data_IF_064181658351
#
_entry.id   IF_064181658351
#
_cell.length_a   1.000
_cell.length_b   1.000
_cell.length_c   1.000
_cell.angle_alpha   90.00
_cell.angle_beta   90.00
_cell.angle_gamma   90.00
#
_symmetry.space_group_name_H-M   'P 1'
#
loop_
_entity.id
_entity.type
_entity.pdbx_description
1 polymer ?
#
# COMPACT_ATOMS: atom_id res chain seq x y z
N UNK A 1 11.09 -7.61 11.00
CA UNK A 1 12.19 -6.88 11.27
C UNK A 1 11.92 -6.12 12.88
N UNK A 2 12.76 -5.84 13.20
CA UNK A 2 12.84 -5.29 14.71
C UNK A 2 12.98 -3.78 14.84
N UNK A 3 13.68 -2.90 13.37
CA UNK A 3 13.94 -1.81 12.91
C UNK A 3 14.14 -2.05 11.82
N UNK A 4 14.40 -0.68 11.38
CA UNK A 4 14.55 -0.12 9.66
C UNK A 4 16.11 0.15 9.27
N UNK A 5 16.66 0.62 10.42
CA UNK A 5 18.06 1.41 10.55
C UNK A 5 19.08 0.70 9.24
N UNK A 6 19.28 -0.55 9.33
CA UNK A 6 19.97 -0.73 7.92
C UNK A 6 19.72 -0.61 6.66
N UNK A 7 18.36 -0.43 6.23
CA UNK A 7 17.72 -0.04 4.98
C UNK A 7 17.43 1.71 4.40
N UNK A 8 17.38 2.46 5.86
CA UNK A 8 16.94 3.92 5.76
C UNK A 8 17.67 4.68 4.42
N UNK A 9 19.05 4.06 4.06
CA UNK A 9 19.65 4.83 3.34
C UNK A 9 20.04 3.99 2.06
N UNK A 10 19.25 2.87 1.84
CA UNK A 10 19.34 1.87 0.66
C UNK A 10 19.21 2.56 -0.55
N UNK A 11 19.39 2.66 -1.57
CA UNK A 11 19.94 3.61 -2.96
C UNK A 11 18.07 3.45 -3.78
N UNK A 12 17.44 3.15 -3.23
CA UNK A 12 16.30 2.43 -4.21
C UNK A 12 15.19 4.19 -4.16
N UNK A 13 14.92 3.88 -5.10
CA UNK A 13 14.02 5.21 -5.76
C UNK A 13 12.43 5.25 -4.94
N UNK A 14 11.58 3.99 -4.60
CA UNK A 14 10.22 3.86 -4.46
C UNK A 14 10.61 2.63 -2.90
N UNK A 15 9.91 2.81 -1.94
CA UNK A 15 9.61 1.94 -0.89
C UNK A 15 8.76 1.34 -0.38
N UNK A 16 8.96 0.11 -0.80
CA UNK A 16 7.61 -0.71 -0.37
C UNK A 16 8.49 -1.92 1.07
N UNK A 17 7.73 -1.64 1.97
CA UNK A 17 7.91 -2.19 3.43
C UNK A 17 7.00 -2.78 4.07
N UNK A 18 7.30 -3.89 5.47
CA UNK A 18 5.40 -3.99 6.16
C UNK A 18 5.58 -3.05 7.00
N UNK A 19 4.14 -2.07 7.28
CA UNK A 19 3.74 -1.80 8.11
C UNK A 19 4.29 -1.51 9.57
N UNK A 20 4.23 -3.43 9.96
CA UNK A 20 4.35 -3.52 11.54
C UNK A 20 5.91 -4.23 11.59
N UNK A 21 6.43 -3.58 12.41
CA UNK A 21 8.15 -3.35 12.45
C UNK A 21 8.03 -3.22 13.91
N UNK A 22 8.50 -4.62 14.70
CA UNK A 22 8.63 -4.66 16.09
C UNK A 22 6.89 -4.75 16.40
N UNK A 23 7.58 -4.13 17.80
CA UNK A 23 5.18 -3.59 18.20
C UNK A 23 5.20 -2.02 17.64
N UNK A 24 5.45 -2.00 16.94
CA UNK A 24 5.43 -0.19 16.13
C UNK A 24 4.81 -0.68 14.87
N UNK A 25 3.33 -0.02 14.42
CA UNK A 25 2.83 -0.07 13.35
C UNK A 25 3.02 1.68 13.35
N UNK A 26 3.71 1.33 11.83
CA UNK A 26 3.86 2.53 10.78
C UNK A 26 2.80 3.21 10.22
N UNK A 27 1.96 4.46 9.79
CA UNK A 27 1.83 5.10 8.46
C UNK A 27 2.66 4.89 7.55
N UNK A 28 1.50 4.91 6.17
CA UNK A 28 2.42 5.27 4.97
C UNK A 28 3.64 6.32 4.81
N UNK A 29 2.42 7.63 5.17
CA UNK A 29 3.43 8.65 5.30
C UNK A 29 4.56 8.51 6.57
N UNK A 30 4.78 7.80 7.49
CA UNK A 30 5.87 7.42 8.73
C UNK A 30 6.82 6.99 7.29
N UNK A 31 6.10 5.88 7.17
CA UNK A 31 7.44 5.35 6.06
C UNK A 31 7.77 6.16 4.98
N UNK A 32 7.06 6.74 4.41
CA UNK A 32 7.72 7.93 3.20
C UNK A 32 8.57 9.07 4.00
N UNK A 33 8.28 9.35 4.90
CA UNK A 33 9.61 10.37 5.97
C UNK A 33 10.46 9.79 6.40
N UNK A 34 10.47 7.98 6.78
CA UNK A 34 11.81 7.89 7.17
C UNK A 34 12.81 7.45 5.92
N UNK A 35 12.21 7.05 5.00
CA UNK A 35 13.28 6.57 4.10
C UNK A 35 13.53 7.74 2.91
N UNK A 36 12.65 8.84 3.06
CA UNK A 36 12.69 10.15 2.57
C UNK A 36 12.51 9.66 0.40
N UNK A 37 11.31 8.94 0.69
CA UNK A 37 11.46 8.12 -1.11
C UNK A 37 9.46 8.44 -0.89
N UNK A 38 9.02 8.33 -2.15
CA UNK A 38 7.79 7.45 -2.23
C UNK A 38 7.57 6.31 -1.56
N UNK A 39 6.36 5.65 -0.76
CA UNK A 39 5.81 4.99 -0.93
C UNK A 39 4.88 4.18 -1.57
N UNK A 40 5.05 2.65 -1.85
CA UNK A 40 4.49 1.84 -2.72
C UNK A 40 3.56 0.72 -1.27
N UNK A 41 2.53 0.48 -1.91
CA UNK A 41 1.41 -0.06 -0.77
C UNK A 41 0.02 0.01 -0.71
N UNK A 42 -0.47 0.28 0.41
CA UNK A 42 -1.74 0.40 1.44
C UNK A 42 -2.94 -0.31 0.95
N UNK A 43 -2.82 -1.78 0.25
CA UNK A 43 -3.86 -2.48 0.56
C UNK A 43 -3.61 -3.74 0.97
N UNK A 44 -3.85 -4.91 1.99
CA UNK A 44 -3.97 -5.88 2.65
C UNK A 44 -4.15 -6.93 1.52
N UNK A 45 -2.61 -7.30 1.02
CA UNK A 45 -3.05 -8.50 0.27
C UNK A 45 -3.82 -9.89 0.22
N UNK A 46 -3.96 -9.85 1.90
CA UNK A 46 -4.68 -10.97 1.87
C UNK A 46 -6.38 -10.92 2.51
N UNK A 47 -6.73 -9.47 2.65
CA UNK A 47 -7.99 -8.71 2.55
C UNK A 47 -9.17 -8.71 1.40
N UNK A 48 -9.64 -7.61 1.54
CA UNK A 48 -10.46 -7.03 0.47
C UNK A 48 -9.73 -7.60 -0.79
N UNK A 49 -8.73 -7.34 -1.45
CA UNK A 49 -8.54 -7.90 -2.68
C UNK A 49 -8.09 -9.01 -2.59
N UNK A 50 -8.39 -9.86 -1.84
CA UNK A 50 -8.58 -11.30 -2.04
C UNK A 50 -9.77 -12.08 -1.82
N UNK A 51 -10.72 -11.52 -1.40
CA UNK A 51 -11.82 -11.92 -0.48
C UNK A 51 -12.88 -11.28 -0.47
N UNK A 52 -12.39 -9.55 -1.10
CA UNK A 52 -13.94 -8.66 -0.53
C UNK A 52 -15.12 -8.87 -2.36
N UNK A 53 -15.91 -7.76 -2.12
CA UNK A 53 -15.95 -7.79 -3.27
C UNK A 53 -15.88 -6.70 -4.01
N UNK A 54 -16.05 -5.98 -5.05
CA UNK A 54 -15.72 -4.98 -6.00
C UNK A 54 -15.94 -3.59 -4.90
N UNK A 55 -17.13 -3.75 -4.38
CA UNK A 55 -17.33 -2.35 -3.42
C UNK A 55 -16.43 -2.09 -2.46
N UNK A 56 -16.15 -2.95 -1.45
CA UNK A 56 -15.36 -2.86 -0.63
C UNK A 56 -13.70 -2.61 -0.85
N UNK A 57 -13.20 -3.11 -2.24
CA UNK A 57 -12.38 -2.87 -3.05
C UNK A 57 -12.62 -1.65 -2.87
N UNK A 58 -13.44 -0.64 -3.81
CA UNK A 58 -13.23 0.49 -3.76
C UNK A 58 -13.10 1.59 -2.95
N UNK A 59 -14.18 1.00 -1.64
CA UNK A 59 -14.27 1.95 -0.28
C UNK A 59 -12.69 1.90 0.18
N UNK A 60 -11.63 0.73 0.29
CA UNK A 60 -10.99 0.50 0.53
C UNK A 60 -9.99 1.17 -0.05
N UNK A 61 -9.70 1.43 -1.41
CA UNK A 61 -8.45 1.91 -1.97
C UNK A 61 -8.76 3.69 -1.98
N UNK A 62 -10.21 3.58 -1.74
CA UNK A 62 -10.47 5.38 -1.28
C UNK A 62 -10.41 5.54 -0.26
N UNK A 63 -9.93 4.93 0.26
CA UNK A 63 -9.49 5.50 1.97
C UNK A 63 -8.10 4.99 2.00
N UNK A 64 -7.67 4.65 1.51
CA UNK A 64 -6.37 4.46 1.43
C UNK A 64 -5.29 5.79 0.82
N UNK A 65 -6.31 5.84 -0.46
CA UNK A 65 -5.44 7.49 -1.23
C UNK A 65 -5.97 8.55 -0.68
N UNK A 66 -6.95 8.56 0.26
CA UNK A 66 -7.20 9.92 1.16
C UNK A 66 -6.34 10.27 2.17
N UNK A 67 -5.92 9.16 2.52
CA UNK A 67 -4.74 9.39 4.04
C UNK A 67 -3.38 9.20 3.55
N UNK A 68 -2.99 8.81 2.10
CA UNK A 68 -1.80 8.77 1.28
C UNK A 68 -1.16 10.03 1.40
N UNK A 69 0.53 9.67 1.55
CA UNK A 69 1.51 10.98 1.47
C UNK A 69 1.15 11.17 -0.31
N UNK A 70 1.81 12.52 0.10
CA UNK A 70 2.00 13.47 -1.27
C UNK A 70 2.19 12.53 -2.58
N UNK A 71 3.64 11.69 -2.39
CA UNK A 71 4.54 11.01 -3.55
C UNK A 71 3.58 9.85 -3.04
N UNK A 72 3.07 8.64 -3.25
CA UNK A 72 2.52 7.38 -2.95
C UNK A 72 2.43 6.30 -4.58
N UNK A 73 1.98 5.17 -4.43
CA UNK A 73 1.83 3.96 -5.15
C UNK A 73 1.11 3.70 -4.68
N UNK A 74 -0.24 3.32 -4.96
CA UNK A 74 -1.21 2.18 -4.72
C UNK A 74 -0.87 0.57 -4.69
N UNK A 75 -0.60 -0.06 -4.04
CA UNK A 75 -0.30 -1.25 -4.62
C UNK A 75 -0.39 -1.99 -3.15
N UNK A 76 -0.64 -3.72 -3.78
CA UNK A 76 -0.79 -4.50 -2.59
C UNK A 76 0.59 -4.37 -1.65
N UNK A 77 0.04 -4.88 -0.17
CA UNK A 77 1.27 -4.46 0.94
C UNK A 77 2.35 -5.59 0.22
N UNK A 78 2.19 -6.85 0.08
CA UNK A 78 3.12 -8.20 -0.43
C UNK A 78 1.96 -8.50 -1.91
N UNK A 79 2.58 -10.19 -2.23
CA UNK A 79 2.10 -10.41 -3.34
C UNK A 79 0.87 -11.18 -3.05
N UNK A 80 -0.59 -10.57 -3.61
CA UNK A 80 -1.61 -11.36 -3.85
C UNK A 80 -1.86 -12.60 -3.95
N UNK A 81 -2.39 -13.49 -3.43
CA UNK A 81 -3.19 -15.16 -3.77
C UNK A 81 -3.17 -15.25 -5.34
N UNK A 82 -2.59 -16.24 -5.53
CA UNK A 82 -2.99 -16.96 -6.96
C UNK A 82 -4.47 -16.53 -7.19
N UNK A 83 -5.18 -17.23 -6.76
CA UNK A 83 -6.79 -17.29 -7.04
C UNK A 83 -7.37 -15.63 -7.14
N UNK A 84 -6.93 -14.83 -6.35
CA UNK A 84 -7.16 -13.42 -6.23
C UNK A 84 -8.05 -12.46 -7.51
N UNK A 85 -9.02 -12.57 -7.48
CA UNK A 85 -10.34 -11.83 -8.51
C UNK A 85 -9.65 -11.00 -9.29
N UNK A 86 -9.80 -11.25 -10.52
CA UNK A 86 -9.00 -10.29 -11.34
C UNK A 86 -9.72 -8.91 -11.57
N UNK A 87 -11.12 -9.40 -11.65
CA UNK A 87 -11.95 -7.77 -11.00
C UNK A 87 -11.95 -6.87 -9.97
N UNK A 88 -11.20 -7.69 -8.86
CA UNK A 88 -10.90 -7.20 -7.72
C UNK A 88 -9.52 -6.28 -7.74
N UNK A 89 -8.80 -6.74 -8.21
CA UNK A 89 -7.44 -6.20 -9.13
C UNK A 89 -7.96 -4.94 -9.66
N UNK A 90 -8.42 -4.84 -10.80
CA UNK A 90 -9.12 -4.01 -11.75
C UNK A 90 -9.82 -2.71 -10.99
N UNK A 91 -10.61 -3.42 -10.25
CA UNK A 91 -11.56 -2.21 -9.44
C UNK A 91 -10.53 -1.48 -8.70
N UNK A 92 -9.25 -1.83 -7.83
CA UNK A 92 -8.41 -1.22 -7.19
C UNK A 92 -7.60 -0.07 -8.21
N UNK A 93 -7.41 -0.66 -9.26
CA UNK A 93 -6.43 0.16 -10.62
C UNK A 93 -7.82 1.07 -10.96
N UNK A 94 -8.58 1.24 -11.20
CA UNK A 94 -9.55 2.12 -11.57
C UNK A 94 -10.13 2.98 -10.48
N UNK A 95 -9.98 3.13 -9.70
CA UNK A 95 -10.34 3.63 -8.44
C UNK A 95 -8.70 4.52 -8.42
N UNK A 96 -7.70 4.14 -8.41
CA UNK A 96 -6.39 4.92 -8.05
C UNK A 96 -6.88 5.83 -9.63
N UNK A 97 -6.79 5.36 -11.15
CA UNK A 97 -6.56 6.25 -12.23
C UNK A 97 -7.79 7.57 -12.49
N UNK A 98 -9.19 7.00 -11.48
CA UNK A 98 -9.80 8.04 -11.58
C UNK A 98 -10.10 9.17 -10.36
N UNK A 99 -8.87 8.23 -9.35
CA UNK A 99 -8.94 9.75 -8.28
C UNK A 99 -8.43 11.07 -8.88
N UNK A 100 -8.93 12.09 -8.94
CA UNK A 100 -8.63 13.02 -9.21
C UNK A 100 -8.00 14.52 -7.59
N UNK A 101 -7.07 14.82 -7.08
CA UNK A 101 -6.94 15.48 -6.39
C UNK A 101 -7.39 16.97 -6.37
#
# INVERSE_FOLDING_TARGET
YEDFAPFVDYPGHVVNCPLQVGAQTLTPAEAATLFKRPYMGGMERKGTLATGTPEQIRAEAQAVIANAPAQFVLAADCTVPNDTPWDNLKMAIDVAHNHRK
#
